data_IF_234315042052
#
_entry.id   IF_234315042052
#
_cell.length_a   1.000
_cell.length_b   1.000
_cell.length_c   1.000
_cell.angle_alpha   90.00
_cell.angle_beta   90.00
_cell.angle_gamma   90.00
#
_symmetry.space_group_name_H-M   'P 1'
#
loop_
_entity.id
_entity.type
_entity.pdbx_description
1 polymer ?
#
# COMPACT_ATOMS: atom_id res chain seq x y z
N UNK A 1 -4.09 11.00 3.52
CA UNK A 1 -4.27 10.83 1.95
C UNK A 1 -3.61 9.32 2.29
N UNK A 2 -4.23 8.74 1.09
CA UNK A 2 -3.68 7.46 0.70
C UNK A 2 -2.80 7.20 -1.00
N UNK A 3 -1.50 6.82 -1.09
CA UNK A 3 -1.64 7.21 -2.16
C UNK A 3 -1.05 5.00 -2.35
N UNK A 4 -1.00 4.53 -3.45
CA UNK A 4 -0.98 3.28 -3.76
C UNK A 4 -0.04 3.27 -5.16
N UNK A 5 0.87 2.24 -5.33
CA UNK A 5 2.05 1.80 -6.14
C UNK A 5 1.56 0.62 -6.69
N UNK A 6 1.08 0.32 -7.71
CA UNK A 6 1.38 -1.01 -8.39
C UNK A 6 2.38 -1.58 -8.86
N UNK A 7 3.26 -2.60 -8.04
CA UNK A 7 4.68 -3.07 -8.44
C UNK A 7 4.74 -3.41 -9.73
N UNK A 8 3.66 -3.94 -10.51
CA UNK A 8 4.24 -4.78 -12.15
C UNK A 8 4.14 -3.70 -12.95
N UNK A 9 3.56 -2.53 -12.79
CA UNK A 9 3.49 -1.22 -13.50
C UNK A 9 4.34 -0.12 -13.19
N UNK A 10 4.65 0.47 -11.76
CA UNK A 10 5.37 1.43 -11.38
C UNK A 10 3.82 2.63 -11.09
N UNK A 11 3.14 2.20 -11.91
CA UNK A 11 1.25 2.92 -11.24
C UNK A 11 1.64 3.55 -9.91
N UNK A 12 1.37 4.89 -10.32
CA UNK A 12 0.63 5.00 -8.75
C UNK A 12 -0.75 6.56 -8.80
N UNK A 13 -1.01 5.89 -7.68
CA UNK A 13 -2.90 6.59 -7.77
C UNK A 13 -2.81 7.22 -6.22
N UNK A 14 -3.39 8.13 -6.22
CA UNK A 14 -3.87 8.88 -4.53
C UNK A 14 -5.21 9.06 -4.46
N UNK A 15 -5.83 8.84 -3.67
CA UNK A 15 -6.91 8.54 -2.96
C UNK A 15 -7.52 9.57 -1.63
N UNK A 16 -8.13 10.54 -1.26
CA UNK A 16 -8.36 11.20 -0.48
C UNK A 16 -9.20 11.00 1.06
N UNK A 17 -9.77 9.04 1.20
CA UNK A 17 -10.32 8.80 2.40
C UNK A 17 -9.64 7.51 1.86
N UNK A 18 -10.08 6.74 2.83
CA UNK A 18 -10.11 5.25 3.01
C UNK A 18 -11.12 4.54 2.21
N UNK A 19 -12.67 4.76 2.20
CA UNK A 19 -13.42 4.44 1.78
C UNK A 19 -13.01 4.45 -0.25
N UNK A 20 -12.68 5.37 -0.65
CA UNK A 20 -12.08 5.02 -2.45
C UNK A 20 -10.94 4.13 -2.01
N UNK A 21 -10.07 4.01 -1.43
CA UNK A 21 -9.00 3.38 -1.52
C UNK A 21 -9.20 1.73 -1.32
N UNK A 22 -10.76 1.25 -0.85
CA UNK A 22 -11.06 0.05 -0.57
C UNK A 22 -11.82 -0.53 -1.74
N UNK A 23 -12.94 0.74 -2.01
CA UNK A 23 -13.47 0.72 -3.03
C UNK A 23 -12.66 0.41 -4.74
N UNK A 24 -11.19 1.11 -4.94
CA UNK A 24 -10.63 1.00 -5.88
C UNK A 24 -9.74 -0.82 -5.94
N UNK A 25 -9.79 -0.99 -4.68
CA UNK A 25 -8.50 -2.50 -4.49
C UNK A 25 -9.89 -3.57 -4.72
N UNK A 26 -11.17 -3.25 -4.25
CA UNK A 26 -12.04 -4.63 -4.58
C UNK A 26 -12.38 -4.66 -6.18
N UNK A 27 -12.06 -3.24 -6.92
CA UNK A 27 -12.41 -3.66 -7.83
C UNK A 27 -10.89 -4.08 -8.53
N UNK A 28 -9.87 -3.71 -8.29
CA UNK A 28 -8.65 -4.80 -8.52
C UNK A 28 -8.69 -5.99 -8.02
N UNK A 29 -9.55 -6.45 -6.98
CA UNK A 29 -9.38 -7.92 -6.94
C UNK A 29 -10.39 -8.51 -7.79
N UNK A 30 -11.46 -7.93 -8.03
CA UNK A 30 -12.35 -8.31 -9.31
C UNK A 30 -12.08 -8.84 -10.55
N UNK A 31 -11.29 -7.51 -10.90
CA UNK A 31 -10.74 -7.74 -12.00
C UNK A 31 -9.47 -9.13 -12.14
N UNK A 32 -8.50 -8.96 -11.29
CA UNK A 32 -7.41 -10.21 -11.18
C UNK A 32 -8.41 -11.39 -11.10
N UNK A 33 -9.29 -11.66 -10.38
CA UNK A 33 -10.30 -13.36 -10.37
C UNK A 33 -10.86 -13.29 -11.62
N UNK A 34 -10.95 -12.25 -12.61
CA UNK A 34 -11.43 -12.29 -13.96
C UNK A 34 -10.31 -13.43 -14.41
N UNK A 35 -9.62 -12.15 -14.60
CA UNK A 35 -8.40 -12.52 -15.62
C UNK A 35 -7.08 -13.59 -14.97
N UNK A 36 -7.33 -13.93 -14.34
CA UNK A 36 -6.72 -15.44 -13.57
C UNK A 36 -5.47 -14.90 -12.80
N UNK A 37 -5.37 -13.49 -12.60
CA UNK A 37 -3.58 -12.71 -12.17
C UNK A 37 -3.75 -12.62 -10.85
N UNK A 38 -2.88 -12.11 -10.51
CA UNK A 38 -2.36 -11.64 -9.08
C UNK A 38 -1.37 -10.28 -9.66
N UNK A 39 -2.24 -9.56 -8.50
CA UNK A 39 -1.09 -8.08 -8.65
C UNK A 39 -0.59 -7.61 -7.09
N UNK A 40 0.46 -7.02 -7.18
CA UNK A 40 0.61 -6.59 -5.68
C UNK A 40 0.98 -5.08 -6.25
N UNK A 41 0.36 -4.68 -4.60
CA UNK A 41 0.08 -3.00 -4.15
C UNK A 41 1.43 -2.44 -3.14
N UNK A 42 1.85 -1.91 -3.52
CA UNK A 42 2.41 -0.98 -2.18
C UNK A 42 1.37 0.30 -1.54
N UNK A 43 1.00 0.29 -0.49
CA UNK A 43 -0.05 1.20 0.19
C UNK A 43 0.63 2.08 1.11
N UNK A 44 0.26 3.47 1.13
CA UNK A 44 1.30 4.51 1.62
C UNK A 44 -0.05 5.56 2.41
N UNK A 45 0.19 5.65 3.43
CA UNK A 45 -0.70 6.29 4.46
C UNK A 45 -0.20 7.57 4.53
N UNK A 46 -0.54 8.73 4.16
CA UNK A 46 0.15 10.09 4.28
C UNK A 46 -0.31 10.83 5.23
N UNK A 47 0.46 11.68 5.96
CA UNK A 47 -0.44 12.88 6.26
C UNK A 47 -0.66 14.31 5.88
N UNK A 48 -1.15 15.44 6.04
CA UNK A 48 -1.27 16.44 5.54
C UNK A 48 -0.06 16.98 4.74
N UNK A 49 0.88 16.73 5.53
CA UNK A 49 2.52 17.42 4.83
C UNK A 49 3.22 16.31 4.21
N UNK A 50 2.16 15.46 3.26
CA UNK A 50 3.14 14.34 2.89
C UNK A 50 4.15 13.32 3.41
N UNK A 51 3.98 13.35 5.16
CA UNK A 51 5.10 12.82 5.54
C UNK A 51 4.07 11.04 5.78
N UNK A 52 4.91 10.08 5.99
CA UNK A 52 4.52 8.67 5.90
C UNK A 52 4.09 8.15 7.45
N UNK A 53 2.88 7.90 7.17
CA UNK A 53 2.56 7.93 8.92
C UNK A 53 2.21 5.96 8.85
N UNK A 54 2.01 5.68 8.02
CA UNK A 54 1.90 3.91 7.66
C UNK A 54 1.96 3.76 6.03
N UNK A 55 2.82 2.17 6.13
CA UNK A 55 2.83 1.47 4.53
C UNK A 55 2.56 -0.16 4.39
N UNK A 56 2.13 -0.66 3.81
CA UNK A 56 1.80 -1.71 3.98
C UNK A 56 1.79 -2.81 2.62
N UNK A 57 2.31 -3.43 2.05
CA UNK A 57 2.48 -4.74 1.15
C UNK A 57 0.75 -5.20 0.85
N UNK A 58 0.63 -5.42 -0.12
CA UNK A 58 -1.15 -5.91 -0.78
C UNK A 58 -1.00 -6.68 -2.07
N UNK A 59 -1.14 -8.03 -1.74
CA UNK A 59 -1.42 -8.81 -2.74
C UNK A 59 -2.39 -9.47 -3.55
N UNK A 60 -3.28 -9.30 -4.19
CA UNK A 60 -4.81 -9.46 -4.60
C UNK A 60 -4.77 -10.26 -5.87
N UNK A 61 -5.85 -11.04 -6.23
CA UNK A 61 -6.69 -12.00 -5.17
C UNK A 61 -5.87 -12.22 -3.80
N UNK A 62 -6.01 -12.41 -2.88
CA UNK A 62 -5.80 -12.90 -1.58
C UNK A 62 -5.99 -14.31 -1.73
N UNK A 63 -4.91 -15.89 -1.24
CA UNK A 63 -4.58 -16.64 -1.57
C UNK A 63 -5.20 -17.42 -0.26
N UNK A 64 -6.33 -16.77 0.03
CA UNK A 64 -6.88 -17.07 1.24
C UNK A 64 -8.30 -16.93 1.53
N UNK A 65 -9.05 -15.94 0.55
CA UNK A 65 -10.69 -15.70 0.20
C UNK A 65 -10.80 -14.59 1.47
N UNK A 66 -9.58 -13.93 1.64
CA UNK A 66 -10.20 -12.43 2.30
C UNK A 66 -10.20 -11.53 1.98
N UNK A 67 -11.44 -10.90 2.45
CA UNK A 67 -11.99 -9.91 1.70
C UNK A 67 -10.84 -8.50 1.73
N UNK A 68 -10.90 -7.73 0.42
CA UNK A 68 -9.86 -6.76 0.70
C UNK A 68 -9.75 -5.72 2.12
N UNK A 69 -11.41 -5.40 2.63
CA UNK A 69 -11.37 -4.78 3.91
C UNK A 69 -10.50 -5.51 4.80
N UNK A 70 -10.64 -6.90 5.19
CA UNK A 70 -9.53 -7.36 6.21
C UNK A 70 -8.42 -7.63 5.67
N UNK A 71 -8.01 -7.17 4.32
CA UNK A 71 -6.57 -7.43 4.42
C UNK A 71 -6.09 -6.22 4.89
N UNK A 72 -6.60 -4.77 4.47
CA UNK A 72 -6.41 -3.45 5.02
C UNK A 72 -6.39 -3.28 6.71
N UNK A 73 -7.48 -4.18 7.09
CA UNK A 73 -7.37 -4.25 8.31
C UNK A 73 -7.48 -2.85 9.35
N UNK A 74 -6.23 -2.73 9.83
CA UNK A 74 -6.18 -1.50 10.98
C UNK A 74 -5.65 -0.38 10.02
N UNK A 75 -5.39 -0.16 8.74
CA UNK A 75 -4.73 0.56 7.65
C UNK A 75 -5.48 1.86 7.07
N UNK A 76 -4.86 2.97 7.69
CA UNK A 76 -5.51 4.23 7.68
C UNK A 76 -6.89 4.64 8.71
N UNK A 77 -6.93 3.51 10.23
CA UNK A 77 -7.54 3.35 11.06
C UNK A 77 -7.21 4.62 11.66
N UNK A 78 -5.92 3.94 12.24
CA UNK A 78 -5.09 4.74 13.35
C UNK A 78 -5.06 6.59 13.30
N UNK A 79 -6.41 6.88 14.00
CA UNK A 79 -6.22 8.06 14.81
C UNK A 79 -4.74 8.02 15.55
N UNK A 80 -4.04 8.80 15.46
CA UNK A 80 -2.65 9.05 16.48
C UNK A 80 -2.66 8.61 17.94
N UNK A 81 -2.98 7.46 18.57
CA UNK A 81 -2.75 6.83 19.72
C UNK A 81 -1.96 5.60 19.39
N UNK A 82 -1.26 5.43 19.98
CA UNK A 82 -0.01 4.28 20.20
C UNK A 82 -0.96 2.78 20.57
N UNK A 83 -0.21 2.09 19.65
CA UNK A 83 0.18 0.60 19.76
C UNK A 83 -1.29 -0.28 20.07
N UNK A 84 -1.90 -1.12 19.27
CA UNK A 84 -0.97 -2.70 19.65
C UNK A 84 -1.60 -3.72 18.41
N UNK A 85 -0.68 -4.51 17.65
CA UNK A 85 -0.92 -5.58 16.57
C UNK A 85 -0.94 -4.57 15.26
N UNK A 86 -0.39 -5.45 14.29
CA UNK A 86 -0.37 -6.55 13.97
C UNK A 86 1.53 -6.85 13.12
N UNK A 87 1.23 -8.16 13.00
CA UNK A 87 2.77 -8.73 12.87
C UNK A 87 3.72 -8.22 11.31
N UNK A 88 5.05 -7.20 11.84
CA UNK A 88 6.39 -7.95 11.07
C UNK A 88 6.46 -7.46 9.56
N UNK A 89 7.20 -5.70 9.70
CA UNK A 89 7.69 -5.72 8.64
C UNK A 89 9.16 -4.86 9.56
N UNK A 90 10.26 -5.29 10.31
CA UNK A 90 11.23 -5.03 10.82
C UNK A 90 11.96 -3.40 10.21
N UNK A 91 11.89 -2.62 11.00
CA UNK A 91 12.69 -0.82 10.29
C UNK A 91 13.78 -1.18 9.60
N UNK A 92 14.29 -2.26 9.83
CA UNK A 92 15.45 -2.62 8.71
C UNK A 92 14.88 -2.28 7.57
N UNK A 93 14.23 -3.06 7.03
CA UNK A 93 13.56 -3.18 5.65
C UNK A 93 12.94 -1.75 5.08
N UNK A 94 12.25 -1.22 5.75
CA UNK A 94 11.73 0.16 5.20
C UNK A 94 12.92 1.38 5.37
N UNK A 95 14.34 1.22 5.85
CA UNK A 95 15.45 1.91 5.74
C UNK A 95 16.02 1.43 4.88
N UNK A 96 16.02 0.39 4.17
CA UNK A 96 16.46 -0.31 2.85
C UNK A 96 15.48 0.02 1.75
N UNK A 97 14.38 0.61 1.73
CA UNK A 97 13.19 0.79 0.80
C UNK A 97 13.85 2.31 0.72
N UNK A 98 13.62 2.94 1.82
CA UNK A 98 14.47 4.62 1.58
C UNK A 98 15.34 5.13 1.05
N UNK A 99 16.10 4.41 1.30
CA UNK A 99 17.69 4.26 0.45
C UNK A 99 17.70 3.85 -0.76
N UNK A 100 17.02 3.24 -1.42
CA UNK A 100 16.73 2.22 -2.86
C UNK A 100 15.77 3.56 -3.87
N UNK A 101 14.98 3.99 -3.27
CA UNK A 101 14.09 5.35 -3.65
C UNK A 101 15.16 6.54 -3.58
N UNK A 102 16.12 6.73 -2.93
CA UNK A 102 16.63 7.95 -2.99
C UNK A 102 17.60 7.75 -4.19
N UNK A 103 18.05 6.18 -4.22
CA UNK A 103 19.04 6.20 -5.38
C UNK A 103 18.67 6.29 -6.95
N UNK A 104 17.05 5.29 -6.53
CA UNK A 104 16.63 5.33 -8.15
C UNK A 104 16.18 6.76 -8.93
N UNK A 105 15.87 8.11 -7.70
CA UNK A 105 15.42 9.84 -8.25
C UNK A 105 16.96 10.13 -8.76
N UNK A 106 17.95 9.46 -8.21
CA UNK A 106 19.26 10.63 -8.58
C UNK A 106 20.22 10.14 -10.10
N UNK A 107 19.30 8.46 -10.39
CA UNK A 107 19.29 8.33 -11.60
C UNK A 107 18.90 8.99 -12.84
N UNK A 108 17.89 9.43 -12.60
CA UNK A 108 16.89 9.97 -13.83
C UNK A 108 17.20 11.48 -14.08
N UNK A 109 18.77 11.71 -13.86
CA UNK A 109 18.71 13.74 -14.11
C UNK A 109 20.06 13.07 -14.30
N UNK A 110 20.39 12.63 -15.60
CA UNK A 110 21.30 12.57 -16.03
C UNK A 110 21.10 12.85 -17.95
#
# INVERSE_FOLDING_TARGET
MFRITRLSTAQQRDFQNREELEFYLEGEENRCLQLNTTETFHLFHLDKNEELLESMELTIPSSGEKEVKELLGEFGLKKIKNSFGVVGLSKKKLKEFQRKNRNYQKQRKV
#
